data_IF_763635468030
#
_entry.id   IF_763635468030
#
_cell.length_a   1.000
_cell.length_b   1.000
_cell.length_c   1.000
_cell.angle_alpha   90.00
_cell.angle_beta   90.00
_cell.angle_gamma   90.00
#
_symmetry.space_group_name_H-M   'P 1'
#
loop_
_entity.id
_entity.type
_entity.pdbx_description
1 polymer ?
#
# COMPACT_ATOMS: atom_id res chain seq x y z
N UNK A 1 22.45 -14.47 13.22
CA UNK A 1 22.16 -12.99 13.72
C UNK A 1 21.26 -12.44 12.20
N UNK A 2 21.33 -13.11 11.23
CA UNK A 2 20.62 -12.71 9.59
C UNK A 2 19.13 -12.79 9.74
N UNK A 3 18.65 -14.37 10.01
CA UNK A 3 17.82 -14.49 9.91
C UNK A 3 16.73 -14.16 11.07
N UNK A 4 17.00 -13.80 12.28
CA UNK A 4 16.32 -12.47 13.39
C UNK A 4 16.13 -11.43 12.75
N UNK A 5 16.95 -10.96 11.58
CA UNK A 5 17.08 -9.53 11.06
C UNK A 5 15.75 -9.35 10.37
N UNK A 6 15.73 -10.44 9.35
CA UNK A 6 14.99 -10.59 8.30
C UNK A 6 13.29 -10.65 8.95
N UNK A 7 13.53 -11.53 10.22
CA UNK A 7 11.92 -11.63 10.40
C UNK A 7 11.60 -10.43 10.73
N UNK A 8 12.60 -10.01 11.90
CA UNK A 8 11.73 -8.24 12.11
C UNK A 8 11.83 -7.38 11.37
N UNK A 9 12.24 -7.26 10.51
CA UNK A 9 12.39 -6.53 8.90
C UNK A 9 10.52 -6.38 8.58
N UNK A 10 10.42 -7.72 8.21
CA UNK A 10 9.44 -8.18 7.65
C UNK A 10 7.89 -7.84 8.65
N UNK A 11 8.62 -8.25 9.96
CA UNK A 11 7.41 -8.31 10.89
C UNK A 11 7.00 -6.09 11.04
N UNK A 12 8.38 -5.50 10.91
CA UNK A 12 8.14 -4.49 11.46
C UNK A 12 7.44 -3.52 9.75
N UNK A 13 7.66 -4.04 8.63
CA UNK A 13 6.65 -4.02 7.07
C UNK A 13 5.52 -4.38 7.48
N UNK A 14 5.50 -5.37 7.89
CA UNK A 14 3.84 -5.76 7.86
C UNK A 14 2.45 -5.12 8.69
N UNK A 15 3.66 -4.83 10.08
CA UNK A 15 2.72 -3.91 10.93
C UNK A 15 2.80 -2.45 10.72
N UNK A 16 3.59 -1.41 9.98
CA UNK A 16 3.50 -1.03 9.80
C UNK A 16 2.32 -0.51 8.39
N UNK A 17 2.07 -1.93 7.92
CA UNK A 17 1.54 -1.92 6.16
C UNK A 17 0.20 -2.25 6.92
N UNK A 18 -0.52 -2.59 7.71
CA UNK A 18 -1.21 -3.28 8.09
C UNK A 18 -1.81 -1.88 8.97
N UNK A 19 -1.76 -0.77 9.83
CA UNK A 19 -1.62 0.02 10.21
C UNK A 19 -2.33 1.42 9.25
N UNK A 20 -1.47 1.70 8.44
CA UNK A 20 -1.27 2.44 7.26
C UNK A 20 -2.32 2.33 6.63
N UNK A 21 -2.60 1.25 5.83
CA UNK A 21 -3.70 0.84 5.43
C UNK A 21 -5.07 0.34 5.82
N UNK A 22 -5.44 0.86 8.12
CA UNK A 22 -6.34 1.18 8.09
C UNK A 22 -6.83 3.04 8.33
N UNK A 23 -6.09 3.68 7.52
CA UNK A 23 -6.28 4.97 6.93
C UNK A 23 -6.84 5.30 5.45
N UNK A 24 -6.16 4.04 4.93
CA UNK A 24 -6.07 3.79 3.23
C UNK A 24 -5.39 3.38 2.67
N UNK A 25 -5.59 1.73 2.21
CA UNK A 25 -5.58 0.94 1.73
C UNK A 25 -4.48 2.06 0.36
N UNK A 26 -5.29 2.30 -1.06
CA UNK A 26 -4.56 2.33 -2.00
C UNK A 26 -3.38 3.15 -1.71
N UNK A 27 -3.63 4.68 -1.00
CA UNK A 27 -2.24 5.29 -0.25
C UNK A 27 -1.01 4.36 0.18
N UNK A 28 -1.35 3.54 1.10
CA UNK A 28 -0.16 2.69 1.76
C UNK A 28 0.67 1.95 0.44
N UNK A 29 -0.12 1.70 -0.65
CA UNK A 29 -0.08 0.67 -1.40
C UNK A 29 1.20 1.36 -2.15
N UNK A 30 0.60 2.52 -2.95
CA UNK A 30 1.14 3.54 -3.42
C UNK A 30 2.46 4.15 -3.18
N UNK A 31 2.50 4.61 -1.56
CA UNK A 31 3.79 4.81 -0.60
C UNK A 31 4.83 3.78 -0.55
N UNK A 32 4.24 2.52 -0.24
CA UNK A 32 5.03 1.25 -0.02
C UNK A 32 5.35 1.03 -1.00
N UNK A 33 4.72 0.84 -2.99
CA UNK A 33 5.51 0.62 -3.88
C UNK A 33 6.55 1.45 -4.70
N UNK A 34 6.07 2.78 -4.18
CA UNK A 34 6.70 3.93 -4.86
C UNK A 34 8.26 4.31 -4.24
N UNK A 35 8.03 4.18 -2.78
CA UNK A 35 9.40 3.69 -1.72
C UNK A 35 10.46 2.67 -2.06
N UNK A 36 9.62 1.24 -2.90
CA UNK A 36 10.68 0.18 -3.63
C UNK A 36 11.02 0.88 -4.93
N UNK A 37 10.29 1.32 -5.50
CA UNK A 37 10.71 1.66 -6.79
C UNK A 37 11.75 2.87 -6.55
N UNK A 38 11.90 3.70 -5.67
CA UNK A 38 13.47 4.46 -5.33
C UNK A 38 14.40 3.72 -4.37
N UNK A 39 14.73 2.07 -4.50
CA UNK A 39 15.50 1.57 -3.57
C UNK A 39 15.86 2.18 -2.44
N UNK A 40 14.71 2.47 -1.87
CA UNK A 40 14.89 2.78 0.05
C UNK A 40 14.28 1.72 0.60
N UNK A 41 13.75 0.99 0.15
CA UNK A 41 13.72 -0.27 0.55
C UNK A 41 13.55 -2.12 -0.21
N UNK A 42 13.99 -2.92 0.03
CA UNK A 42 13.98 -4.19 -0.73
C UNK A 42 12.79 -4.44 -0.11
N UNK A 43 12.06 -4.92 -0.41
CA UNK A 43 10.95 -5.76 -0.25
C UNK A 43 11.03 -7.20 -0.31
N UNK A 44 9.94 -8.00 0.90
CA UNK A 44 10.31 -9.41 1.47
C UNK A 44 9.48 -9.95 0.09
N UNK A 45 10.17 -11.52 -0.18
CA UNK A 45 9.55 -12.57 -1.12
C UNK A 45 8.28 -12.25 -0.94
N UNK A 46 7.23 -11.93 -1.97
CA UNK A 46 5.94 -11.94 -1.94
C UNK A 46 5.14 -10.48 -1.97
N UNK A 47 5.89 -9.54 -1.86
CA UNK A 47 5.21 -7.96 -1.98
C UNK A 47 6.09 -7.34 -2.91
N UNK A 48 6.76 -8.10 -3.99
CA UNK A 48 7.63 -7.19 -4.98
C UNK A 48 6.50 -6.97 -6.05
N UNK A 49 5.48 -7.15 -5.77
CA UNK A 49 4.57 -6.72 -6.95
C UNK A 49 4.00 -5.33 -6.84
N UNK A 50 4.51 -4.71 -5.83
CA UNK A 50 3.88 -3.51 -5.55
C UNK A 50 5.34 -2.29 -5.84
N UNK A 51 6.35 -3.24 -5.96
CA UNK A 51 7.28 -2.59 -6.95
C UNK A 51 7.46 -2.39 -8.41
N UNK A 52 5.69 -3.06 -8.92
CA UNK A 52 5.85 -2.63 -10.30
C UNK A 52 5.43 -1.49 -10.82
N UNK A 53 6.06 -0.36 -11.38
CA UNK A 53 5.48 0.65 -11.87
C UNK A 53 3.93 0.73 -12.36
N UNK A 54 3.45 -0.32 -12.76
CA UNK A 54 1.83 -0.15 -13.26
C UNK A 54 0.99 -0.36 -12.29
N UNK A 55 1.51 -1.29 -10.96
CA UNK A 55 0.98 -1.35 -9.46
C UNK A 55 0.82 -0.27 -8.51
N UNK A 56 1.68 0.66 -8.61
CA UNK A 56 1.75 1.81 -8.25
C UNK A 56 1.23 3.05 -9.00
N UNK A 57 0.87 2.62 -10.43
CA UNK A 57 0.02 3.74 -10.61
C UNK A 57 -1.01 3.58 -10.59
N UNK A 58 -1.76 2.40 -10.46
CA UNK A 58 -3.03 1.71 -10.62
C UNK A 58 -3.18 2.31 -9.07
N UNK A 59 -2.56 1.90 -8.04
CA UNK A 59 -2.59 2.37 -6.47
C UNK A 59 -2.96 3.79 -6.46
N UNK A 60 -2.20 4.56 -7.04
CA UNK A 60 -2.43 6.12 -7.43
C UNK A 60 -3.58 6.54 -7.68
N UNK A 61 -3.80 6.12 -9.21
CA UNK A 61 -5.14 6.45 -9.78
C UNK A 61 -6.59 6.04 -8.41
N UNK A 62 -6.34 4.61 -8.06
CA UNK A 62 -7.51 4.41 -6.92
C UNK A 62 -7.86 5.04 -6.05
N UNK A 63 -6.67 5.53 -5.37
CA UNK A 63 -6.42 6.73 -4.29
C UNK A 63 -6.92 7.80 -4.47
N UNK A 64 -6.29 8.65 -5.54
CA UNK A 64 -7.43 9.78 -5.96
C UNK A 64 -8.94 9.39 -6.24
N UNK A 65 -9.52 7.96 -6.87
CA UNK A 65 -10.84 7.45 -7.20
C UNK A 65 -11.69 8.17 -6.08
N UNK A 66 -10.80 6.78 -5.13
CA UNK A 66 -11.49 6.87 -3.45
C UNK A 66 -11.52 8.18 -2.64
N UNK A 67 -10.01 9.60 -3.12
CA UNK A 67 -10.81 11.00 -2.53
C UNK A 67 -11.65 11.58 -3.34
N UNK A 68 -12.02 11.15 -3.85
CA UNK A 68 -13.33 11.59 -5.10
C UNK A 68 -14.54 11.21 -4.43
N UNK A 69 -14.85 9.72 -4.75
CA UNK A 69 -15.59 8.97 -4.22
C UNK A 69 -16.28 9.34 -3.04
N UNK A 70 -15.52 9.38 -1.68
CA UNK A 70 -15.64 10.33 -0.57
C UNK A 70 -16.47 11.76 -0.31
N UNK A 71 -15.99 12.32 -1.21
CA UNK A 71 -16.96 13.65 -1.32
C UNK A 71 -18.04 13.60 -2.06
N UNK A 72 -18.98 12.67 -2.47
CA UNK A 72 -20.33 12.64 -3.42
C UNK A 72 -20.79 11.51 -2.67
N UNK A 73 -22.04 12.12 -2.01
CA UNK A 73 -22.71 11.53 -0.55
C UNK A 73 -23.64 10.46 -1.67
N UNK A 74 -23.47 9.02 -1.16
CA UNK A 74 -24.09 7.87 -1.79
C UNK A 74 -23.25 7.09 -2.69
N UNK A 75 -22.14 7.62 -3.82
CA UNK A 75 -21.23 6.86 -4.28
C UNK A 75 -20.40 6.08 -3.10
N UNK A 76 -19.89 6.73 -2.14
CA UNK A 76 -19.64 6.74 -0.74
C UNK A 76 -19.74 5.12 -0.13
N UNK A 77 -20.96 4.94 -0.20
CA UNK A 77 -22.08 3.79 0.60
C UNK A 77 -21.69 3.19 -0.25
N UNK A 78 -21.91 2.95 -2.06
CA UNK A 78 -21.89 2.40 -3.07
C UNK A 78 -19.89 1.44 -3.43
N UNK A 79 -19.39 2.21 -3.07
CA UNK A 79 -18.01 1.89 -2.82
C UNK A 79 -17.91 1.22 -1.65
N UNK A 80 -18.02 1.45 -0.26
CA UNK A 80 -17.75 0.37 0.77
C UNK A 80 -18.16 -0.40 0.48
N UNK A 81 -19.37 -0.69 0.05
CA UNK A 81 -20.42 -2.07 0.27
C UNK A 81 -19.63 -3.09 -0.44
N UNK A 82 -18.62 -3.16 -1.71
CA UNK A 82 -18.47 -3.85 -2.57
C UNK A 82 -17.31 -4.44 -2.29
#
# INVERSE_FOLDING_TARGET
>A
MEHYNDIIQTLTLAMGASWASGINLYATLFILGFSALNGAFVLPEGLEILANPLVISAAGLMYCVEFFADKVPGVDTSWDVL
#
